data_IF_878085615549
#
_entry.id   IF_878085615549
#
_cell.length_a   1.000
_cell.length_b   1.000
_cell.length_c   1.000
_cell.angle_alpha   90.00
_cell.angle_beta   90.00
_cell.angle_gamma   90.00
#
_symmetry.space_group_name_H-M   'P 1'
#
loop_
_entity.id
_entity.type
_entity.pdbx_description
1 polymer ?
#
# COMPACT_ATOMS: atom_id res chain seq x y z
N UNK A 1 4.90 -5.30 -8.29
CA UNK A 1 5.05 -3.78 -9.48
C UNK A 1 5.13 -2.61 -8.32
N UNK A 2 4.53 -2.12 -7.36
CA UNK A 2 5.01 -1.29 -6.34
C UNK A 2 6.24 -1.19 -5.81
N UNK A 3 6.61 -2.23 -5.25
CA UNK A 3 7.97 -2.35 -4.50
C UNK A 3 9.05 -1.34 -6.02
N UNK A 4 8.79 -2.05 -7.42
CA UNK A 4 10.23 -1.83 -8.27
C UNK A 4 9.91 -0.23 -8.72
N UNK A 5 8.98 0.17 -8.76
CA UNK A 5 8.47 2.04 -8.71
C UNK A 5 9.20 2.41 -7.32
N UNK A 6 8.94 2.10 -6.23
CA UNK A 6 9.63 2.74 -5.50
C UNK A 6 10.81 2.73 -5.14
N UNK A 7 11.89 1.69 -4.93
CA UNK A 7 13.05 1.66 -5.56
C UNK A 7 13.81 2.24 -6.97
N UNK A 8 13.26 2.16 -7.92
CA UNK A 8 13.54 2.77 -8.80
C UNK A 8 13.37 4.79 -8.95
N UNK A 9 12.96 5.21 -8.31
CA UNK A 9 12.84 6.39 -8.31
C UNK A 9 13.90 7.18 -7.38
N UNK A 10 14.54 7.99 -8.25
CA UNK A 10 15.64 8.67 -7.69
C UNK A 10 15.51 9.60 -6.23
N UNK A 11 16.21 9.92 -5.61
CA UNK A 11 16.10 10.41 -4.25
C UNK A 11 15.67 12.12 -4.61
N UNK A 12 16.26 12.21 -5.64
CA UNK A 12 15.83 14.24 -5.68
C UNK A 12 14.56 14.15 -6.26
N UNK A 13 13.83 12.86 -6.58
CA UNK A 13 12.09 13.18 -7.13
C UNK A 13 11.20 12.63 -6.46
N UNK A 14 12.35 11.69 -5.06
CA UNK A 14 11.26 11.40 -4.16
C UNK A 14 10.24 11.95 -2.96
N UNK A 15 11.15 13.64 -2.43
CA UNK A 15 10.34 14.67 -2.46
C UNK A 15 10.34 15.54 -3.24
N UNK A 16 9.17 15.75 -3.66
CA UNK A 16 8.72 17.12 -4.22
C UNK A 16 7.11 17.41 -4.51
N UNK A 17 7.11 18.54 -5.45
CA UNK A 17 5.29 18.68 -5.39
C UNK A 17 4.90 17.99 -5.91
N UNK A 18 5.31 17.29 -6.77
CA UNK A 18 4.35 15.91 -7.15
C UNK A 18 4.43 14.39 -6.41
N UNK A 19 4.75 14.30 -5.35
CA UNK A 19 4.84 14.06 -3.73
C UNK A 19 4.09 12.55 -4.31
N UNK A 20 5.60 11.60 -4.85
CA UNK A 20 6.06 10.32 -4.78
C UNK A 20 6.46 9.76 -3.70
N UNK A 21 7.26 10.53 -2.44
CA UNK A 21 6.83 9.68 -1.62
C UNK A 21 5.24 9.29 -0.78
N UNK A 22 4.11 10.58 -1.01
CA UNK A 22 2.86 10.31 -0.17
C UNK A 22 2.36 9.47 -0.68
N UNK A 23 2.41 9.70 -2.08
CA UNK A 23 1.64 8.12 -3.50
C UNK A 23 2.05 7.24 -2.73
N UNK A 24 3.32 6.55 -2.58
CA UNK A 24 3.90 5.30 -2.30
C UNK A 24 3.35 5.16 -0.68
N UNK A 25 3.42 6.05 0.17
CA UNK A 25 2.97 5.72 1.66
C UNK A 25 1.36 5.54 1.53
N UNK A 26 0.53 6.71 0.73
CA UNK A 26 -1.14 6.14 0.49
C UNK A 26 -1.11 4.78 -0.11
N UNK A 27 -0.67 4.16 -0.51
CA UNK A 27 -0.74 2.69 -1.23
C UNK A 27 -0.59 2.06 -0.25
N UNK A 28 0.60 1.98 0.83
CA UNK A 28 0.93 1.20 1.88
C UNK A 28 0.23 1.24 2.73
N UNK A 29 -0.32 2.39 3.46
CA UNK A 29 -0.78 2.44 4.45
C UNK A 29 -2.52 1.92 4.09
N UNK A 30 -2.96 2.34 3.24
CA UNK A 30 -4.35 1.62 2.91
C UNK A 30 -4.31 -0.60 2.27
N UNK A 31 -3.10 -0.41 2.17
CA UNK A 31 -2.98 -2.16 2.48
C UNK A 31 -2.78 -2.79 3.05
N UNK A 32 -2.39 -1.90 4.07
CA UNK A 32 -2.10 -2.83 5.89
C UNK A 32 -3.67 -2.58 6.56
N UNK A 33 -4.00 -1.64 6.06
CA UNK A 33 -5.82 -1.26 6.68
C UNK A 33 -6.18 -2.09 6.16
N UNK A 34 -6.72 -2.51 4.93
CA UNK A 34 -6.95 -3.43 4.00
C UNK A 34 -6.92 -4.90 4.28
N UNK A 35 -5.85 -5.50 4.61
CA UNK A 35 -4.97 -6.31 5.41
C UNK A 35 -5.46 -6.63 6.24
N UNK A 36 -6.35 -5.92 7.30
CA UNK A 36 -6.59 -5.80 8.74
C UNK A 36 -7.78 -6.38 9.16
N UNK A 37 -8.60 -7.57 9.50
CA UNK A 37 -9.29 -8.56 9.03
C UNK A 37 -10.63 -7.38 9.80
N UNK A 38 -10.05 -7.04 10.81
CA UNK A 38 -10.91 -6.12 11.95
C UNK A 38 -10.45 -4.47 11.87
N UNK A 39 -11.00 -3.85 10.69
CA UNK A 39 -10.66 -2.55 10.54
C UNK A 39 -10.69 -1.27 12.25
N UNK A 40 -11.55 -1.99 12.65
CA UNK A 40 -11.46 -1.17 13.89
C UNK A 40 -10.29 -1.82 15.11
N UNK A 41 -9.66 -2.49 14.77
CA UNK A 41 -8.31 -2.67 15.47
C UNK A 41 -6.89 -2.63 14.70
N UNK A 42 -7.17 -1.45 13.58
CA UNK A 42 -6.12 -1.52 12.88
C UNK A 42 -5.07 -0.25 13.51
N UNK A 43 -3.85 -0.63 13.34
CA UNK A 43 -2.86 0.77 14.36
C UNK A 43 -1.74 -0.05 13.03
N UNK A 44 -1.49 1.38 12.47
CA UNK A 44 -0.07 1.44 11.27
C UNK A 44 1.54 1.45 11.92
N UNK A 45 2.37 0.74 11.95
CA UNK A 45 3.38 0.57 12.16
C UNK A 45 4.25 1.60 12.68
N UNK A 46 5.38 1.93 14.17
CA UNK A 46 5.68 3.32 13.94
C UNK A 46 7.00 3.43 12.52
N UNK A 47 7.22 3.78 12.45
CA UNK A 47 6.65 5.90 12.68
C UNK A 47 5.36 6.77 12.00
N UNK A 48 5.07 5.14 11.16
CA UNK A 48 3.65 5.94 10.31
C UNK A 48 2.43 6.52 11.05
N UNK A 49 1.45 6.82 11.09
CA UNK A 49 0.64 8.09 11.98
C UNK A 49 -0.83 7.02 11.26
N UNK A 50 -1.93 7.65 11.86
CA UNK A 50 -3.20 7.90 11.33
C UNK A 50 -3.56 9.06 10.62
N UNK A 51 -2.78 9.44 9.81
CA UNK A 51 -2.63 10.97 9.33
C UNK A 51 -3.79 10.53 8.05
N UNK A 52 -3.58 9.52 7.61
CA UNK A 52 -4.36 9.45 6.28
C UNK A 52 -6.19 9.05 6.67
N UNK A 53 -6.58 9.31 7.96
CA UNK A 53 -7.99 9.65 8.51
C UNK A 53 -8.18 10.71 8.78
N UNK A 54 -7.44 11.51 8.80
CA UNK A 54 -7.56 12.74 9.26
C UNK A 54 -8.60 13.13 8.34
N UNK A 55 -10.00 13.65 8.84
CA UNK A 55 -11.02 14.59 8.47
C UNK A 55 -10.79 15.35 7.42
N UNK A 56 -9.67 16.47 7.48
CA UNK A 56 -9.50 17.69 6.94
C UNK A 56 -8.55 17.63 5.87
N UNK A 57 -7.97 16.40 5.93
CA UNK A 57 -6.66 15.71 5.07
C UNK A 57 -5.73 16.22 5.21
N UNK A 58 -5.27 16.13 6.72
CA UNK A 58 -3.78 16.79 7.29
C UNK A 58 -2.60 15.80 6.78
N UNK A 59 -1.55 15.79 6.04
CA UNK A 59 -0.71 15.15 5.74
C UNK A 59 -0.02 14.64 6.67
N UNK A 60 1.44 13.78 7.03
CA UNK A 60 2.07 13.60 8.05
C UNK A 60 2.94 14.76 8.00
N UNK A 61 3.45 15.03 9.45
CA UNK A 61 4.05 16.19 10.04
C UNK A 61 5.93 16.12 8.81
N UNK A 62 5.92 15.48 8.33
CA UNK A 62 7.55 15.00 8.04
C UNK A 62 7.35 14.10 6.71
N UNK A 63 7.99 14.09 5.48
CA UNK A 63 8.02 13.43 4.69
C UNK A 63 8.46 11.94 5.22
N UNK A 64 8.31 10.67 4.92
CA UNK A 64 8.97 9.89 5.11
C UNK A 64 9.80 9.43 3.89
N UNK A 65 10.85 8.71 4.45
CA UNK A 65 12.10 8.58 3.76
C UNK A 65 11.74 7.11 2.94
N UNK A 66 12.35 6.86 1.48
CA UNK A 66 12.41 5.86 0.92
C UNK A 66 12.48 4.51 1.66
N UNK A 67 13.36 4.76 2.57
CA UNK A 67 13.60 3.18 3.46
C UNK A 67 12.96 2.67 4.35
N UNK A 68 11.99 3.62 5.30
CA UNK A 68 10.90 3.69 5.81
C UNK A 68 9.61 3.13 5.02
N UNK A 69 9.60 3.58 4.07
CA UNK A 69 8.45 3.29 3.20
C UNK A 69 8.55 1.65 2.88
N UNK A 70 9.67 1.78 2.82
CA UNK A 70 9.73 -0.11 1.28
C UNK A 70 10.01 -1.13 3.08
N UNK A 71 10.28 -0.59 4.32
CA UNK A 71 10.37 -1.37 5.78
C UNK A 71 8.51 -1.72 5.70
N UNK A 72 8.12 -0.69 5.62
CA UNK A 72 6.31 -0.78 5.83
C UNK A 72 5.72 -1.72 4.63
N UNK A 73 6.41 -1.54 3.48
CA UNK A 73 5.59 -2.20 2.05
C UNK A 73 6.17 -3.80 3.06
N UNK A 74 7.08 -4.50 3.42
CA UNK A 74 7.72 -5.77 3.93
C UNK A 74 6.77 -6.20 4.58
N UNK A 75 6.53 -5.07 5.66
CA UNK A 75 5.53 -5.26 6.77
C UNK A 75 4.04 -5.78 6.27
N UNK A 76 3.76 -5.69 5.62
CA UNK A 76 2.06 -5.51 4.46
C UNK A 76 2.72 -6.66 3.85
N UNK A 77 3.67 -7.05 3.20
CA UNK A 77 3.93 -8.48 3.14
C UNK A 77 4.09 -9.61 3.99
N UNK A 78 4.33 -9.81 4.58
CA UNK A 78 4.45 -10.86 5.37
C UNK A 78 2.95 -10.53 6.11
N UNK A 79 2.48 -9.75 6.49
CA UNK A 79 0.94 -9.42 6.65
C UNK A 79 -0.22 -10.34 6.07
N UNK A 80 0.57 -9.90 4.82
CA UNK A 80 -0.48 -10.79 3.54
C UNK A 80 -0.38 -12.23 3.13
N UNK A 81 1.31 -12.56 3.44
CA UNK A 81 1.21 -13.78 3.44
C UNK A 81 1.01 -15.13 4.64
N UNK A 82 0.88 -14.37 6.07
CA UNK A 82 0.22 -14.97 7.11
C UNK A 82 -1.68 -15.10 6.94
N UNK A 83 -2.42 -14.04 6.27
CA UNK A 83 -3.08 -13.95 5.91
C UNK A 83 -3.84 -14.73 5.09
N UNK A 84 -3.16 -15.22 3.94
CA UNK A 84 -3.26 -16.13 2.55
C UNK A 84 -3.48 -17.48 3.23
N UNK A 85 -2.41 -18.18 4.23
CA UNK A 85 -2.08 -19.10 4.53
C UNK A 85 -3.43 -19.80 5.82
N UNK A 86 -3.82 -18.62 6.00
CA UNK A 86 -5.04 -19.16 7.37
C UNK A 86 -6.02 -18.91 6.63
N UNK A 87 -6.23 -18.76 5.39
CA UNK A 87 -8.19 -18.57 4.33
C UNK A 87 -8.27 -20.09 4.83
N UNK A 88 -9.63 -20.34 4.66
CA UNK A 88 -10.57 -20.53 4.30
C UNK A 88 -12.13 -20.12 3.36
N UNK A 89 -13.05 -21.16 2.93
CA UNK A 89 -13.92 -20.59 2.34
C UNK A 89 -14.66 -20.11 3.57
N UNK A 90 -14.61 -20.41 4.60
CA UNK A 90 -15.36 -19.73 5.85
C UNK A 90 -15.01 -18.51 6.18
N UNK A 91 -13.57 -17.90 6.36
CA UNK A 91 -12.91 -16.61 6.66
C UNK A 91 -13.02 -15.98 5.18
N UNK A 92 -13.64 -16.56 4.14
CA UNK A 92 -13.31 -15.31 3.15
C UNK A 92 -14.99 -15.09 2.85
N UNK A 93 -16.03 -15.49 3.41
CA UNK A 93 -17.04 -14.99 3.58
C UNK A 93 -17.22 -14.07 4.65
N UNK A 94 -16.36 -14.23 5.83
CA UNK A 94 -16.79 -13.38 7.43
C UNK A 94 -16.76 -11.43 6.40
N UNK A 95 -17.24 -10.92 7.46
CA UNK A 95 -17.85 -9.49 7.27
C UNK A 95 -16.53 -8.55 7.52
N UNK A 96 -16.00 -7.87 6.75
CA UNK A 96 -14.93 -6.57 6.76
C UNK A 96 -15.89 -5.40 6.52
N UNK A 97 -15.76 -5.00 8.20
CA UNK A 97 -17.05 -3.68 7.82
C UNK A 97 -16.26 -2.42 8.79
N UNK A 98 -16.58 -1.22 8.00
CA UNK A 98 -16.17 -0.34 8.69
C UNK A 98 -17.08 0.72 8.90
N UNK A 99 -16.97 2.68 9.04
CA UNK A 99 -18.31 3.15 8.63
C UNK A 99 -18.62 3.36 7.42
N UNK A 100 -18.15 3.29 6.36
CA UNK A 100 -18.42 3.31 4.88
C UNK A 100 -18.48 1.69 4.22
N UNK A 101 -18.52 0.87 4.48
CA UNK A 101 -17.93 -0.42 3.56
C UNK A 101 -18.04 -1.20 4.51
N UNK A 102 -19.03 -2.15 3.83
CA UNK A 102 -19.10 -3.82 4.31
C UNK A 102 -19.18 -4.30 2.89
N UNK A 103 -17.93 -5.29 3.20
CA UNK A 103 -17.32 -6.41 1.94
C UNK A 103 -17.26 -7.48 2.78
N UNK A 104 -17.33 -8.58 2.20
CA UNK A 104 -16.33 -9.93 2.49
C UNK A 104 -15.42 -9.63 3.08
N UNK A 105 -14.50 -10.72 3.17
CA UNK A 105 -12.81 -10.85 3.60
C UNK A 105 -12.14 -10.91 1.70
N UNK A 106 -12.97 -11.74 1.03
CA UNK A 106 -12.56 -12.00 -0.46
C UNK A 106 -13.15 -10.49 -1.05
N UNK A 107 -14.28 -9.69 -0.97
CA UNK A 107 -13.92 -8.55 -1.85
C UNK A 107 -13.04 -7.49 -1.50
N UNK A 108 -12.91 -7.00 0.23
CA UNK A 108 -11.91 -6.41 0.32
C UNK A 108 -10.41 -6.74 -0.14
N UNK A 109 -10.22 -8.14 -0.06
CA UNK A 109 -8.93 -8.37 -0.65
C UNK A 109 -8.72 -8.55 -2.33
N UNK A 110 -9.79 -8.26 -3.06
CA UNK A 110 -9.45 -8.03 -4.62
C UNK A 110 -9.72 -6.18 -4.82
N UNK A 111 -10.49 -5.60 -3.62
CA UNK A 111 -10.17 -4.28 -3.84
C UNK A 111 -8.70 -3.69 -3.46
N UNK A 112 -8.15 -4.20 -2.86
CA UNK A 112 -6.69 -3.86 -2.25
C UNK A 112 -5.90 -4.07 -3.71
N UNK A 113 -6.20 -5.42 -4.19
CA UNK A 113 -5.25 -5.72 -5.12
C UNK A 113 -5.32 -4.39 -6.21
N UNK A 114 -6.33 -4.25 -6.73
CA UNK A 114 -7.22 -3.05 -7.84
C UNK A 114 -6.48 -2.08 -7.53
N UNK A 115 -7.12 -1.46 -5.94
CA UNK A 115 -5.91 0.25 -5.31
C UNK A 115 -4.50 -0.15 -5.58
N UNK A 116 -4.02 -1.35 -5.28
CA UNK A 116 -2.90 -1.41 -5.09
C UNK A 116 -1.69 -0.94 -6.97
N UNK A 117 -2.23 -1.76 -7.82
CA UNK A 117 -2.34 -2.25 -9.30
C UNK A 117 -2.37 -0.31 -9.49
N UNK A 118 -3.34 0.53 -9.39
CA UNK A 118 -3.96 1.81 -9.49
C UNK A 118 -2.58 2.58 -9.45
N UNK A 119 -1.90 2.65 -7.97
CA UNK A 119 -1.22 3.59 -7.61
C UNK A 119 -0.25 3.32 -7.95
N UNK A 120 0.31 1.88 -8.29
CA UNK A 120 1.58 1.33 -9.12
C UNK A 120 1.41 2.13 -10.52
N UNK A 121 0.25 1.94 -10.77
CA UNK A 121 0.24 2.55 -12.53
C UNK A 121 0.65 4.28 -12.51
N UNK A 122 0.22 4.74 -11.51
CA UNK A 122 0.15 6.56 -11.36
C UNK A 122 1.31 6.52 -10.73
N UNK A 123 2.45 5.90 -10.00
CA UNK A 123 3.88 5.68 -9.89
C UNK A 123 4.81 5.54 -11.27
N UNK A 124 4.37 4.53 -12.02
CA UNK A 124 4.92 4.27 -12.93
C UNK A 124 4.78 5.43 -13.50
N UNK A 125 4.01 6.15 -14.24
CA UNK A 125 3.46 7.16 -15.17
C UNK A 125 4.95 8.43 -14.41
N UNK A 126 4.57 8.47 -13.26
CA UNK A 126 5.54 9.60 -12.78
C UNK A 126 6.93 9.44 -13.15
N UNK A 127 7.16 8.33 -13.08
CA UNK A 127 8.74 7.73 -13.14
C UNK A 127 8.98 7.83 -14.72
N UNK A 128 7.79 7.65 -15.70
CA UNK A 128 8.43 7.82 -17.49
C UNK A 128 8.14 9.27 -17.47
N UNK A 129 7.67 10.40 -16.73
CA UNK A 129 7.40 11.50 -16.75
C UNK A 129 8.61 12.64 -16.36
N UNK A 130 9.18 11.68 -15.56
CA UNK A 130 10.18 12.41 -14.43
C UNK A 130 11.53 11.76 -15.29
N UNK A 131 11.96 10.56 -15.59
CA UNK A 131 13.62 10.11 -15.66
C UNK A 131 13.17 9.26 -17.04
N UNK A 132 11.88 9.24 -17.68
CA UNK A 132 11.99 8.33 -18.63
C UNK A 132 12.22 6.81 -19.30
N UNK A 133 11.78 6.72 -17.42
CA UNK A 133 12.03 5.11 -17.18
C UNK A 133 10.87 4.77 -15.97
N UNK A 134 10.74 3.12 -16.58
CA UNK A 134 9.53 3.00 -15.47
C UNK A 134 10.01 1.03 -15.30
N UNK A 135 9.56 0.64 -14.44
CA UNK A 135 9.43 -0.72 -14.07
C UNK A 135 9.16 -1.88 -14.98
N UNK A 136 9.66 -2.93 -15.80
CA UNK A 136 8.56 -3.69 -16.14
C UNK A 136 7.78 -4.75 -15.59
N UNK A 137 6.53 -5.20 -16.76
CA UNK A 137 5.55 -5.91 -15.88
C UNK A 137 5.99 -7.26 -15.38
N UNK A 138 5.41 -7.27 -13.63
CA UNK A 138 6.07 -8.23 -13.30
C UNK A 138 4.55 -9.73 -13.37
N UNK A 139 5.31 -10.58 -13.93
CA UNK A 139 3.93 -11.52 -13.94
C UNK A 139 4.37 -12.34 -13.03
N UNK A 140 5.34 -12.66 -12.36
CA UNK A 140 5.59 -13.91 -11.20
C UNK A 140 6.15 -12.73 -9.73
N UNK A 141 6.05 -12.91 -8.77
CA UNK A 141 6.98 -12.54 -7.75
C UNK A 141 7.65 -13.22 -7.52
N UNK A 142 9.33 -11.97 -7.47
CA UNK A 142 10.74 -12.40 -7.29
C UNK A 142 10.71 -13.45 -6.12
N UNK A 143 10.44 -13.07 -5.00
CA UNK A 143 10.27 -13.33 -3.40
C UNK A 143 8.98 -13.85 -3.73
N UNK A 144 8.66 -15.02 -2.87
CA UNK A 144 7.77 -16.33 -2.81
C UNK A 144 7.11 -15.26 -2.16
N UNK A 145 5.49 -15.35 -2.16
CA UNK A 145 4.91 -14.40 -0.87
C UNK A 145 5.31 -15.27 0.29
#
# INVERSE_FOLDING_TARGET
MLENAIVMCPEEHWDTEREFWYTSYHCIFWTDYYLTTDPSKFVPPAPFTFSKFDPIGKQPDRTYTKTEVITYLEYCRQKAYLLTLALTIEKLNERWINEYKNYSLLEILIYNIRHIQHHSAQLNLFLRQTINNAPGWVGQAKKPI
#
